data_IF_650542555629
#
_entry.id   IF_650542555629
#
_cell.length_a   1.000
_cell.length_b   1.000
_cell.length_c   1.000
_cell.angle_alpha   90.00
_cell.angle_beta   90.00
_cell.angle_gamma   90.00
#
_symmetry.space_group_name_H-M   'P 1'
#
loop_
_entity.id
_entity.type
_entity.pdbx_description
1 polymer ?
#
# COMPACT_ATOMS: atom_id res chain seq x y z
N UNK A 1 11.34 0.23 -5.73
CA UNK A 1 12.12 -1.62 -5.15
C UNK A 1 11.85 -2.56 -5.85
N UNK A 2 12.74 -3.25 -6.17
CA UNK A 2 12.54 -4.51 -7.31
C UNK A 2 12.74 -5.54 -6.49
N UNK A 3 11.49 -6.73 -6.67
CA UNK A 3 11.63 -8.03 -5.87
C UNK A 3 12.15 -8.99 -6.80
N UNK A 4 12.23 -9.07 -8.25
CA UNK A 4 12.65 -9.96 -9.24
C UNK A 4 13.86 -10.51 -9.29
N UNK A 5 13.97 -11.77 -8.78
CA UNK A 5 15.22 -12.72 -8.44
C UNK A 5 15.99 -12.45 -7.32
N UNK A 6 15.18 -11.93 -6.26
CA UNK A 6 15.48 -12.07 -4.95
C UNK A 6 17.00 -12.93 -4.71
N UNK A 7 17.38 -12.10 -3.79
CA UNK A 7 18.79 -13.32 -3.23
C UNK A 7 18.95 -13.86 -2.49
N UNK A 8 17.71 -13.92 -1.70
CA UNK A 8 17.34 -14.71 -0.56
C UNK A 8 17.10 -16.19 -0.85
N UNK A 9 17.59 -17.10 0.21
CA UNK A 9 17.66 -18.69 0.52
C UNK A 9 16.25 -18.89 0.45
N UNK A 10 15.62 -19.45 -0.71
CA UNK A 10 14.38 -19.93 -1.16
C UNK A 10 13.67 -18.72 -1.61
N UNK A 11 13.54 -17.76 -1.43
CA UNK A 11 12.98 -16.47 -2.41
C UNK A 11 12.35 -17.03 -3.72
N UNK A 12 11.19 -16.85 -4.00
CA UNK A 12 10.59 -16.82 -5.04
C UNK A 12 10.83 -16.16 -6.36
N UNK A 13 11.21 -16.83 -7.79
CA UNK A 13 12.30 -15.64 -8.57
C UNK A 13 11.23 -14.93 -8.95
N UNK A 14 10.08 -14.76 -9.38
CA UNK A 14 8.79 -14.23 -10.01
C UNK A 14 8.24 -13.35 -9.03
N UNK A 15 8.90 -12.55 -8.31
CA UNK A 15 7.94 -11.58 -7.35
C UNK A 15 7.92 -10.23 -7.93
N UNK A 16 6.90 -9.31 -7.38
CA UNK A 16 6.49 -8.05 -7.88
C UNK A 16 5.83 -7.49 -6.60
N UNK A 17 5.87 -6.13 -6.59
CA UNK A 17 5.03 -5.43 -5.89
C UNK A 17 3.91 -5.36 -6.83
N UNK A 18 2.87 -4.43 -5.79
CA UNK A 18 1.82 -3.95 -6.79
C UNK A 18 1.24 -2.94 -6.57
N UNK A 19 0.74 -1.90 -6.76
CA UNK A 19 0.88 -0.51 -6.76
C UNK A 19 -0.91 0.10 -6.80
N UNK A 20 -0.73 1.29 -5.86
CA UNK A 20 -2.50 1.78 -5.94
C UNK A 20 -2.20 3.67 -6.31
N UNK A 21 -2.48 3.92 -7.36
CA UNK A 21 -2.25 5.17 -7.50
C UNK A 21 -3.21 6.68 -7.09
N UNK A 22 -3.39 7.27 -6.27
CA UNK A 22 -4.54 8.12 -5.61
C UNK A 22 -3.77 9.79 -6.21
N UNK A 23 -5.32 10.16 -6.30
CA UNK A 23 -4.71 11.61 -7.01
C UNK A 23 -4.43 12.63 -5.80
N UNK A 24 -3.46 13.46 -6.34
CA UNK A 24 -3.01 14.72 -4.99
C UNK A 24 -3.65 15.30 -4.67
N UNK A 25 -4.92 15.55 -5.44
CA UNK A 25 -5.80 16.52 -4.44
C UNK A 25 -7.41 16.03 -4.98
N UNK A 26 -8.22 16.35 -4.13
CA UNK A 26 -9.81 16.04 -4.22
C UNK A 26 -10.53 16.91 -4.08
N UNK A 27 -11.16 17.49 -5.14
CA UNK A 27 -12.31 18.88 -5.30
C UNK A 27 -13.33 18.39 -3.85
N UNK A 28 -13.91 17.34 -4.03
CA UNK A 28 -14.97 16.54 -3.29
C UNK A 28 -14.47 16.05 -2.01
N UNK A 29 -14.64 17.15 -0.73
CA UNK A 29 -13.84 16.25 0.49
C UNK A 29 -14.49 14.82 0.91
N UNK A 30 -15.53 15.14 0.53
CA UNK A 30 -16.33 13.34 0.80
C UNK A 30 -15.60 11.92 0.10
N UNK A 31 -15.81 12.34 -0.94
CA UNK A 31 -14.78 11.47 -1.67
C UNK A 31 -13.29 11.18 -1.39
N UNK A 32 -12.77 12.50 -1.38
CA UNK A 32 -11.16 12.42 -0.87
C UNK A 32 -11.04 11.55 0.53
N UNK A 33 -11.81 12.17 1.93
CA UNK A 33 -11.52 11.47 2.78
C UNK A 33 -11.82 9.92 2.29
N UNK A 34 -12.81 9.52 2.11
CA UNK A 34 -13.22 8.35 1.44
C UNK A 34 -12.30 7.40 1.17
N UNK A 35 -11.28 7.93 -0.26
CA UNK A 35 -10.23 7.14 -0.93
C UNK A 35 -8.68 7.17 0.94
N UNK A 36 -8.93 8.77 1.22
CA UNK A 36 -7.54 8.18 2.08
C UNK A 36 -7.83 7.40 3.08
N UNK A 37 -9.47 7.44 3.77
CA UNK A 37 -9.53 6.75 4.75
C UNK A 37 -9.20 4.85 4.25
N UNK A 38 -9.59 4.59 2.96
CA UNK A 38 -9.54 3.00 2.39
C UNK A 38 -8.09 2.60 2.47
N UNK A 39 -7.36 3.75 1.17
CA UNK A 39 -5.39 3.55 1.51
C UNK A 39 -5.40 3.00 2.38
N UNK A 40 -5.57 4.01 3.68
CA UNK A 40 -4.80 3.75 4.61
C UNK A 40 -5.35 2.45 5.37
N UNK A 41 -6.89 2.24 5.36
CA UNK A 41 -6.67 0.92 5.75
C UNK A 41 -6.37 -0.23 4.98
N UNK A 42 -6.14 -0.18 3.75
CA UNK A 42 -5.86 -1.29 3.11
C UNK A 42 -4.27 -1.73 3.36
N UNK A 43 -3.48 -0.42 3.07
CA UNK A 43 -2.26 -0.63 3.92
C UNK A 43 -1.94 -0.81 5.59
N UNK A 44 -2.71 -0.94 6.10
CA UNK A 44 -2.60 -1.16 7.66
C UNK A 44 -3.47 -2.76 8.14
N UNK A 45 -4.13 -2.21 8.45
CA UNK A 45 -5.23 -3.59 8.84
C UNK A 45 -5.74 -4.58 8.20
N UNK A 46 -5.79 -3.72 6.80
CA UNK A 46 -6.50 -4.81 5.38
C UNK A 46 -5.27 -5.71 5.40
N UNK A 47 -4.11 -5.02 5.14
CA UNK A 47 -2.68 -5.99 4.79
C UNK A 47 -2.24 -6.77 6.42
N UNK A 48 -3.37 -6.84 7.10
CA UNK A 48 -2.29 -7.50 8.10
C UNK A 48 -3.15 -8.60 8.47
N UNK A 49 -4.74 -8.15 8.65
CA UNK A 49 -5.94 -9.29 8.47
C UNK A 49 -6.06 -10.49 7.44
N UNK A 50 -5.83 -10.07 6.01
CA UNK A 50 -6.51 -10.44 5.04
C UNK A 50 -5.19 -11.06 4.19
N UNK A 51 -3.86 -10.18 4.13
CA UNK A 51 -2.98 -10.66 2.63
C UNK A 51 -2.59 -12.04 3.16
N UNK A 52 -2.38 -12.38 3.99
CA UNK A 52 -2.17 -14.27 4.09
C UNK A 52 -3.14 -14.88 3.59
N UNK A 53 -4.13 -15.05 3.66
CA UNK A 53 -5.58 -15.65 3.66
C UNK A 53 -5.79 -15.27 1.58
N UNK A 54 -4.87 -13.93 0.90
CA UNK A 54 -5.54 -14.42 -0.39
C UNK A 54 -3.92 -14.25 -0.92
N UNK A 55 -2.98 -14.75 -0.32
CA UNK A 55 -1.82 -15.60 -0.78
C UNK A 55 -0.77 -14.49 -1.11
N UNK A 56 -0.87 -13.20 -0.43
CA UNK A 56 0.48 -11.90 -0.80
C UNK A 56 0.90 -12.06 0.47
N UNK A 57 2.58 -11.58 0.26
CA UNK A 57 3.10 -11.03 1.43
C UNK A 57 3.29 -9.63 1.83
N UNK A 58 3.05 -9.59 3.28
CA UNK A 58 3.24 -8.52 4.15
C UNK A 58 4.05 -7.86 3.50
N UNK A 59 3.34 -6.01 4.09
CA UNK A 59 4.38 -5.15 3.28
C UNK A 59 5.52 -4.78 4.41
N UNK A 60 6.86 -4.78 4.00
CA UNK A 60 7.55 -4.46 4.63
C UNK A 60 7.56 -2.55 5.13
N UNK A 61 7.96 -2.70 6.93
CA UNK A 61 7.64 -1.94 7.90
C UNK A 61 7.83 -0.71 7.51
N UNK A 62 8.82 -0.05 6.67
CA UNK A 62 9.76 0.85 6.18
C UNK A 62 8.98 2.09 4.82
N UNK A 63 8.05 0.13 4.23
CA UNK A 63 7.24 0.34 2.72
C UNK A 63 6.06 0.67 2.89
N UNK A 64 5.29 0.69 4.47
CA UNK A 64 3.90 0.87 5.28
C UNK A 64 4.45 2.06 5.26
N UNK A 65 5.46 2.84 6.15
CA UNK A 65 5.09 3.80 6.58
C UNK A 65 5.47 4.85 5.50
N UNK A 66 6.40 4.69 4.40
CA UNK A 66 6.39 5.05 3.10
C UNK A 66 5.23 5.74 2.66
N UNK A 67 4.52 4.81 2.42
CA UNK A 67 2.93 4.76 1.99
C UNK A 67 1.81 5.57 2.64
N UNK A 68 1.83 5.22 4.02
CA UNK A 68 1.26 6.48 5.06
C UNK A 68 2.00 8.00 5.12
N UNK A 69 3.09 8.07 4.73
CA UNK A 69 3.58 8.90 4.68
C UNK A 69 3.19 10.09 3.29
N UNK A 70 3.06 9.47 2.24
CA UNK A 70 2.62 9.68 0.77
C UNK A 70 1.26 10.26 0.82
N UNK A 71 0.62 9.39 1.41
CA UNK A 71 -0.96 9.32 1.99
C UNK A 71 -1.08 10.71 2.28
N UNK A 72 -0.55 11.16 3.71
CA UNK A 72 -0.82 12.29 4.03
C UNK A 72 -0.45 13.87 3.69
N UNK A 73 0.09 13.59 2.85
CA UNK A 73 -0.10 14.78 1.32
C UNK A 73 -0.90 14.75 0.43
N UNK A 74 -2.29 14.09 0.66
CA UNK A 74 -3.17 14.28 -0.45
C UNK A 74 -4.34 15.44 0.30
N UNK A 75 -4.39 16.57 -0.78
CA UNK A 75 -5.54 17.47 -0.29
C UNK A 75 -6.53 17.09 -0.51
N UNK A 76 -7.75 17.32 0.38
CA UNK A 76 -9.07 17.18 0.25
C UNK A 76 -9.98 18.50 0.79
N UNK A 77 -10.85 18.79 -0.20
CA UNK A 77 -11.69 20.34 0.07
C UNK A 77 -10.93 21.61 -0.13
#
# INVERSE_FOLDING_TARGET
YNPLNGPGEGAYPITAPTYILVHPAYEDAEVGAAVVAFVEWLITDGAADYAEEVGFAPLPEALQQAGLDTLETVQVG
#
